data_IF_530124286310
#
_entry.id   IF_530124286310
#
_cell.length_a   1.000
_cell.length_b   1.000
_cell.length_c   1.000
_cell.angle_alpha   90.00
_cell.angle_beta   90.00
_cell.angle_gamma   90.00
#
_symmetry.space_group_name_H-M   'P 1'
#
loop_
_entity.id
_entity.type
_entity.pdbx_description
1 polymer ?
#
# COMPACT_ATOMS: atom_id res chain seq x y z
N UNK A 1 -4.39 -33.22 -2.55
CA UNK A 1 -3.79 -34.67 -3.84
C UNK A 1 -3.21 -35.79 -2.58
N UNK A 2 -3.12 -36.90 -2.71
CA UNK A 2 -2.61 -38.03 -2.36
C UNK A 2 -1.48 -37.48 -1.03
N UNK A 3 -0.28 -36.71 -1.29
CA UNK A 3 0.78 -36.33 -0.88
C UNK A 3 0.18 -35.26 0.68
N UNK A 4 -1.11 -34.75 0.06
CA UNK A 4 -1.37 -34.07 1.66
C UNK A 4 -0.66 -32.62 0.94
N UNK A 5 -0.83 -31.97 -0.11
CA UNK A 5 -0.30 -30.53 -0.75
C UNK A 5 -1.53 -30.23 -1.18
N UNK A 6 -2.14 -28.90 -1.05
CA UNK A 6 -3.14 -27.98 -1.53
C UNK A 6 -2.79 -26.51 -2.13
N UNK A 7 -3.12 -26.18 -3.15
CA UNK A 7 -3.17 -24.54 -3.37
C UNK A 7 -4.14 -24.15 -3.96
N UNK A 8 -4.56 -23.03 -3.00
CA UNK A 8 -5.27 -21.95 -3.21
C UNK A 8 -5.12 -21.05 -4.01
N UNK A 9 -5.92 -20.75 -5.37
CA UNK A 9 -5.17 -19.41 -6.02
C UNK A 9 -6.32 -18.63 -6.57
N UNK A 10 -5.71 -17.54 -6.75
CA UNK A 10 -6.90 -16.25 -7.11
C UNK A 10 -7.28 -15.84 -5.46
N UNK A 11 -6.98 -15.69 -4.46
CA UNK A 11 -7.49 -15.22 -3.46
C UNK A 11 -6.70 -13.78 -3.58
N UNK A 12 -7.89 -12.59 -3.15
CA UNK A 12 -7.50 -11.22 -2.84
C UNK A 12 -6.22 -11.21 -1.49
N UNK A 13 -5.48 -10.07 -2.18
CA UNK A 13 -4.60 -9.56 -1.06
C UNK A 13 -5.57 -8.87 -0.06
N UNK A 14 -5.13 -9.17 1.60
CA UNK A 14 -5.69 -8.70 2.59
C UNK A 14 -6.17 -9.80 3.78
N UNK A 15 -7.05 -9.78 4.49
CA UNK A 15 -7.37 -10.25 5.56
C UNK A 15 -8.58 -9.76 6.60
N UNK A 16 -8.78 -10.22 7.62
CA UNK A 16 -8.80 -11.68 8.33
C UNK A 16 -9.49 -13.05 7.26
N UNK A 17 -8.66 -13.87 6.52
CA UNK A 17 -8.87 -15.37 6.88
C UNK A 17 -9.14 -16.05 7.51
N UNK A 18 -10.12 -17.17 7.50
CA UNK A 18 -10.63 -18.15 8.57
C UNK A 18 -9.34 -19.89 6.84
N UNK A 19 -9.08 -20.16 7.58
CA UNK A 19 -8.95 -21.49 6.56
C UNK A 19 -9.18 -22.83 7.80
N UNK A 20 -9.72 -23.39 7.35
CA UNK A 20 -10.13 -24.88 7.94
C UNK A 20 -10.03 -25.91 6.80
N UNK A 21 -8.76 -26.90 7.38
CA UNK A 21 -8.54 -27.80 6.80
C UNK A 21 -9.32 -29.12 7.93
N UNK A 22 -9.83 -29.52 7.15
CA UNK A 22 -10.56 -31.45 7.16
C UNK A 22 -10.18 -32.46 6.69
N UNK A 23 -10.11 -33.64 7.28
CA UNK A 23 -9.87 -34.46 6.62
C UNK A 23 -10.99 -36.14 7.45
N UNK A 24 -11.51 -36.85 6.97
CA UNK A 24 -12.17 -38.17 7.25
C UNK A 24 -11.56 -38.94 8.11
N UNK A 25 -11.75 -38.78 9.19
CA UNK A 25 -11.26 -39.39 11.08
C UNK A 25 -10.15 -38.27 11.31
N UNK A 26 -10.14 -37.27 11.26
CA UNK A 26 -8.85 -36.20 11.73
C UNK A 26 -9.79 -35.62 12.18
N UNK A 27 -9.50 -34.38 13.43
CA UNK A 27 -10.19 -33.44 13.77
C UNK A 27 -9.46 -31.94 13.21
N UNK A 28 -10.03 -31.50 13.11
CA UNK A 28 -10.57 -30.29 11.75
C UNK A 28 -9.45 -29.18 12.48
N UNK A 29 -8.87 -28.55 11.77
CA UNK A 29 -7.77 -27.94 12.01
C UNK A 29 -7.98 -26.53 11.12
N UNK A 30 -8.15 -25.06 11.92
CA UNK A 30 -8.36 -24.15 11.86
C UNK A 30 -7.55 -22.73 12.02
N UNK A 31 -6.88 -22.34 10.91
CA UNK A 31 -6.13 -21.08 11.10
C UNK A 31 -7.36 -19.39 11.12
N UNK A 32 -6.77 -19.07 11.93
CA UNK A 32 -7.74 -17.46 12.29
C UNK A 32 -6.37 -16.14 11.95
N UNK A 33 -7.62 -15.81 11.41
CA UNK A 33 -6.21 -14.17 11.38
C UNK A 33 -5.39 -14.09 9.94
N UNK A 34 -5.52 -15.00 9.18
CA UNK A 34 -4.28 -15.24 7.88
C UNK A 34 -4.99 -14.03 7.05
N UNK A 35 -4.00 -12.99 7.45
CA UNK A 35 -3.07 -12.26 6.00
C UNK A 35 -2.26 -12.43 4.87
N UNK A 36 -3.02 -12.25 3.42
CA UNK A 36 -2.24 -12.39 2.20
C UNK A 36 -1.84 -11.39 1.43
N UNK A 37 -0.63 -10.94 1.46
CA UNK A 37 0.12 -9.88 0.92
C UNK A 37 -0.10 -9.90 -0.43
N UNK A 38 0.21 -9.12 -1.18
CA UNK A 38 0.25 -9.10 -2.76
C UNK A 38 1.48 -9.52 -3.67
N UNK A 39 1.42 -10.39 -4.11
CA UNK A 39 2.36 -11.22 -4.40
C UNK A 39 2.86 -12.63 -3.74
N UNK A 40 2.47 -12.66 -2.79
CA UNK A 40 2.99 -13.82 -1.91
C UNK A 40 2.31 -14.49 -1.31
N UNK A 41 2.89 -16.18 -1.50
CA UNK A 41 2.66 -17.64 -1.16
C UNK A 41 2.60 -17.60 0.24
N UNK A 42 1.20 -17.68 0.89
CA UNK A 42 1.37 -18.39 2.18
C UNK A 42 1.28 -19.20 2.46
N UNK A 43 2.38 -19.80 3.32
CA UNK A 43 2.39 -21.26 3.38
C UNK A 43 2.06 -21.69 5.03
N UNK A 44 0.73 -22.62 4.61
CA UNK A 44 -0.17 -23.22 5.62
C UNK A 44 0.19 -24.76 6.26
N UNK A 45 1.44 -25.38 6.53
CA UNK A 45 1.71 -26.33 6.46
C UNK A 45 0.70 -27.05 7.86
N UNK A 46 0.50 -28.00 8.26
CA UNK A 46 -0.34 -28.53 9.61
C UNK A 46 0.13 -30.08 10.10
N UNK A 47 -0.19 -30.81 10.55
CA UNK A 47 -0.35 -32.37 10.93
C UNK A 47 -1.75 -32.36 11.43
N UNK A 48 -2.80 -33.22 11.06
CA UNK A 48 -3.84 -33.57 11.40
C UNK A 48 -4.01 -34.76 12.45
N UNK A 49 -4.56 -34.55 13.69
CA UNK A 49 -4.78 -35.50 14.91
C UNK A 49 -5.32 -36.42 14.35
N UNK A 50 -5.80 -37.66 14.64
CA UNK A 50 -6.35 -38.81 14.84
C UNK A 50 -7.88 -38.12 15.52
N UNK A 51 -8.66 -38.37 14.96
CA UNK A 51 -9.88 -37.96 16.27
C UNK A 51 -10.43 -39.62 16.78
N UNK A 52 -9.69 -39.26 17.70
CA UNK A 52 -10.06 -40.39 18.98
C UNK A 52 -10.53 -39.23 20.13
N UNK A 53 -11.78 -39.34 20.13
CA UNK A 53 -12.80 -38.33 21.22
C UNK A 53 -12.05 -37.19 21.92
N UNK A 54 -12.56 -36.46 21.54
CA UNK A 54 -12.43 -35.27 22.41
C UNK A 54 -11.54 -34.32 22.78
N UNK A 55 -11.85 -32.85 22.45
CA UNK A 55 -11.57 -31.49 22.92
C UNK A 55 -10.34 -30.49 22.78
N UNK A 56 -10.92 -29.38 22.49
CA UNK A 56 -9.91 -28.23 22.44
C UNK A 56 -9.38 -27.64 20.83
N UNK A 57 -10.19 -26.72 20.85
CA UNK A 57 -9.90 -26.13 19.60
C UNK A 57 -8.27 -24.73 19.82
N UNK A 58 -7.45 -25.54 19.08
CA UNK A 58 -5.92 -25.03 19.21
C UNK A 58 -6.43 -23.98 18.31
N UNK A 59 -6.50 -22.72 18.64
CA UNK A 59 -6.16 -21.41 18.15
C UNK A 59 -4.66 -21.18 17.65
N UNK A 60 -3.98 -22.00 16.18
CA UNK A 60 -2.92 -21.56 16.03
C UNK A 60 -2.65 -19.84 15.67
N UNK A 61 -2.30 -18.73 15.86
CA UNK A 61 -1.91 -17.60 14.90
C UNK A 61 -0.66 -17.82 14.12
N UNK A 62 -0.82 -17.99 13.03
CA UNK A 62 0.05 -18.66 12.23
C UNK A 62 0.75 -16.58 11.71
N UNK A 63 2.15 -16.86 12.65
CA UNK A 63 2.97 -15.55 12.11
C UNK A 63 3.36 -15.92 10.73
N UNK A 64 3.56 -14.93 9.58
CA UNK A 64 4.18 -15.00 8.31
C UNK A 64 5.50 -15.43 8.34
N UNK A 65 5.71 -16.42 8.07
CA UNK A 65 7.14 -16.63 7.81
C UNK A 65 7.78 -16.40 6.41
N UNK A 66 8.93 -15.87 6.78
CA UNK A 66 9.54 -14.93 5.63
C UNK A 66 9.56 -16.40 4.17
N UNK A 67 9.01 -16.35 3.27
CA UNK A 67 8.75 -17.48 1.95
C UNK A 67 9.76 -17.57 0.90
N UNK A 68 10.83 -18.30 1.20
CA UNK A 68 11.68 -18.38 0.20
C UNK A 68 11.51 -18.60 -1.51
N UNK A 69 10.44 -18.53 -1.56
CA UNK A 69 9.85 -18.25 -3.13
C UNK A 69 9.84 -16.97 -3.36
N UNK A 70 10.50 -16.06 -2.59
CA UNK A 70 10.56 -14.22 -3.41
C UNK A 70 11.84 -13.70 -3.89
N UNK A 71 11.67 -14.26 -5.23
CA UNK A 71 12.86 -13.69 -5.78
C UNK A 71 12.68 -11.93 -6.67
N UNK A 72 13.78 -11.44 -5.94
CA UNK A 72 13.95 -10.47 -6.29
C UNK A 72 13.43 -9.36 -5.16
N UNK A 73 14.04 -7.91 -4.39
CA UNK A 73 14.01 -7.23 -3.86
C UNK A 73 12.19 -6.42 -3.00
N UNK A 74 11.57 -6.91 -2.54
CA UNK A 74 10.00 -6.42 -2.93
C UNK A 74 9.73 -5.83 -1.27
N UNK A 75 9.00 -4.57 -1.24
CA UNK A 75 8.57 -4.29 0.20
C UNK A 75 7.21 -4.43 -0.23
N UNK A 76 6.44 -5.38 1.16
CA UNK A 76 4.72 -4.71 1.24
C UNK A 76 4.08 -4.21 2.43
N UNK A 77 3.53 -3.19 2.32
CA UNK A 77 2.69 -2.43 3.35
C UNK A 77 1.52 -2.40 3.12
N UNK A 78 1.09 -2.50 4.42
CA UNK A 78 -0.45 -2.81 5.17
C UNK A 78 -1.07 -1.79 5.59
N UNK A 79 -2.13 -1.58 4.68
CA UNK A 79 -3.17 -0.41 4.99
C UNK A 79 -2.68 -0.01 6.73
N UNK A 80 -2.67 -0.80 7.94
CA UNK A 80 -2.18 -0.38 9.18
C UNK A 80 -1.01 0.34 9.19
N UNK A 81 0.47 -0.23 8.32
CA UNK A 81 1.32 0.48 8.45
C UNK A 81 1.33 1.80 7.97
N UNK A 82 0.55 1.63 6.73
CA UNK A 82 0.03 3.12 6.47
C UNK A 82 -0.49 4.11 7.49
N UNK A 83 -1.42 3.45 7.89
CA UNK A 83 -2.19 4.72 8.74
C UNK A 83 -1.15 5.04 10.16
N UNK A 84 -0.51 4.20 10.62
CA UNK A 84 0.62 4.46 11.63
C UNK A 84 2.00 5.59 11.05
N UNK A 85 1.71 5.36 9.76
CA UNK A 85 3.28 6.12 9.26
C UNK A 85 2.91 7.44 9.67
N UNK A 86 3.93 8.34 9.57
CA UNK A 86 3.92 9.88 9.49
C UNK A 86 3.93 10.37 8.25
N UNK A 87 3.12 11.19 7.75
CA UNK A 87 3.37 11.23 5.83
C UNK A 87 3.32 13.02 6.15
N UNK A 88 4.12 13.39 5.04
CA UNK A 88 4.25 14.60 5.21
C UNK A 88 3.58 15.28 3.99
N UNK A 89 3.66 14.94 2.78
CA UNK A 89 2.75 15.11 2.01
C UNK A 89 1.57 14.21 1.61
N UNK A 90 1.45 13.39 2.62
CA UNK A 90 0.08 12.65 2.38
C UNK A 90 0.21 11.63 0.67
N UNK A 91 1.16 11.58 0.64
CA UNK A 91 1.22 10.77 -1.19
C UNK A 91 2.11 9.41 -0.98
N UNK A 92 1.70 8.42 -1.95
CA UNK A 92 2.56 7.44 -1.90
C UNK A 92 3.66 7.29 -1.98
N UNK A 93 4.69 8.57 -2.50
CA UNK A 93 6.07 8.46 -2.40
C UNK A 93 6.34 8.47 -0.85
N UNK A 94 5.82 8.85 0.00
CA UNK A 94 6.27 9.66 1.00
C UNK A 94 6.54 7.68 1.64
N UNK A 95 4.92 6.80 1.51
CA UNK A 95 5.62 5.19 2.03
C UNK A 95 6.18 4.82 1.19
N UNK A 96 6.62 4.83 -0.30
CA UNK A 96 7.63 4.36 -1.19
C UNK A 96 8.91 4.92 -0.45
N UNK A 97 9.18 5.68 0.13
CA UNK A 97 10.36 5.81 0.79
C UNK A 97 11.28 5.04 1.98
N UNK A 98 9.74 4.25 2.66
CA UNK A 98 10.45 2.76 3.66
C UNK A 98 11.39 2.20 2.86
N UNK A 99 11.13 2.28 1.37
CA UNK A 99 12.17 1.35 0.79
C UNK A 99 13.28 1.91 1.11
N UNK A 100 15.02 1.45 1.40
CA UNK A 100 15.85 1.99 1.46
C UNK A 100 16.59 2.10 -0.13
N UNK A 101 16.29 1.81 -0.92
CA UNK A 101 16.95 1.74 -2.59
C UNK A 101 15.88 2.32 -3.29
N UNK A 102 15.32 3.27 -2.45
CA UNK A 102 14.51 4.66 -3.11
C UNK A 102 14.85 5.85 -2.68
N UNK A 103 14.95 6.90 -3.77
CA UNK A 103 15.46 7.91 -3.89
C UNK A 103 14.80 8.67 -3.99
N UNK A 104 14.29 10.30 -3.33
CA UNK A 104 12.99 11.09 -3.81
C UNK A 104 13.84 12.30 -3.67
N UNK A 105 13.60 12.72 -4.81
CA UNK A 105 14.28 14.35 -4.73
C UNK A 105 13.19 15.37 -4.13
N UNK A 106 13.74 15.64 -2.98
CA UNK A 106 12.92 17.01 -2.41
C UNK A 106 12.10 18.15 -3.06
N UNK A 107 12.73 18.44 -3.96
CA UNK A 107 12.24 19.75 -4.99
C UNK A 107 10.62 18.89 -5.59
N UNK A 108 11.14 18.01 -7.01
CA UNK A 108 9.79 17.58 -7.76
C UNK A 108 9.53 16.59 -7.29
N UNK A 109 9.44 15.90 -6.15
CA UNK A 109 8.63 14.48 -5.70
C UNK A 109 9.21 13.38 -6.83
N UNK A 110 10.52 13.76 -7.27
CA UNK A 110 10.62 12.49 -8.62
C UNK A 110 11.23 11.27 -7.77
N UNK A 111 11.01 10.29 -8.18
CA UNK A 111 11.06 9.05 -7.64
C UNK A 111 11.94 8.23 -8.53
N UNK A 112 13.36 7.76 -7.94
CA UNK A 112 14.79 7.30 -8.48
C UNK A 112 14.63 5.51 -7.71
N UNK A 113 14.15 4.37 -8.18
CA UNK A 113 14.49 3.19 -7.98
C UNK A 113 16.09 2.81 -8.37
N UNK A 114 17.21 2.54 -7.11
CA UNK A 114 18.76 2.36 -7.61
C UNK A 114 19.09 3.38 -8.54
N UNK A 115 18.97 4.24 -8.04
CA UNK A 115 19.68 5.34 -9.31
C UNK A 115 19.17 5.02 -10.88
N UNK A 116 17.85 4.48 -11.32
CA UNK A 116 16.86 4.70 -12.39
C UNK A 116 16.45 5.94 -12.65
N UNK A 117 16.00 6.20 -13.83
CA UNK A 117 15.49 7.63 -13.87
C UNK A 117 13.83 7.06 -13.59
N UNK A 118 13.25 8.05 -12.89
CA UNK A 118 11.53 8.05 -12.78
C UNK A 118 10.52 7.40 -13.87
N UNK A 119 11.36 8.04 -14.93
CA UNK A 119 10.60 7.77 -16.55
C UNK A 119 10.43 5.84 -16.82
N UNK A 120 11.39 5.37 -16.36
CA UNK A 120 11.91 3.98 -16.32
C UNK A 120 11.14 2.95 -15.05
N UNK A 121 10.04 3.58 -14.21
CA UNK A 121 9.24 3.01 -13.17
C UNK A 121 8.03 3.17 -13.39
N UNK A 122 7.40 1.98 -13.37
CA UNK A 122 5.69 0.96 -13.30
C UNK A 122 5.32 1.82 -11.94
N UNK A 123 3.73 2.33 -12.11
CA UNK A 123 3.18 2.33 -11.36
C UNK A 123 1.87 1.91 -11.66
N UNK A 124 1.33 1.22 -11.01
CA UNK A 124 -0.09 0.44 -11.08
C UNK A 124 -1.36 0.27 -10.04
N UNK A 125 -2.10 0.23 -10.46
CA UNK A 125 -3.75 0.42 -9.49
C UNK A 125 -4.34 -1.19 -9.93
N UNK A 126 -4.59 -1.75 -8.90
CA UNK A 126 -4.89 -2.48 -9.11
C UNK A 126 -4.74 -3.26 -10.45
N UNK A 127 -3.32 -3.52 -10.54
CA UNK A 127 -2.79 -4.38 -11.84
C UNK A 127 -3.24 -3.29 -12.89
N UNK A 128 -3.60 -2.50 -12.63
CA UNK A 128 -3.47 -1.16 -14.41
C UNK A 128 -2.62 -0.67 -13.95
N UNK A 129 -2.13 -0.92 -15.58
CA UNK A 129 -1.09 0.60 -15.55
C UNK A 129 -1.10 2.11 -15.15
N UNK A 130 -0.92 3.05 -14.74
CA UNK A 130 -0.98 4.38 -14.49
C UNK A 130 0.61 5.54 -14.76
N UNK A 131 1.08 5.10 -15.71
CA UNK A 131 2.41 5.48 -15.54
C UNK A 131 2.18 7.22 -16.50
N UNK A 132 2.98 7.79 -16.45
CA UNK A 132 2.72 8.75 -17.10
C UNK A 132 3.59 8.92 -18.91
N UNK A 133 2.73 8.46 -19.59
CA UNK A 133 3.22 8.16 -20.73
C UNK A 133 4.49 8.78 -21.64
N UNK A 134 4.20 10.91 -20.98
CA UNK A 134 4.61 11.37 -21.95
C UNK A 134 5.79 11.94 -21.15
N UNK A 135 6.16 11.42 -20.02
CA UNK A 135 7.35 12.10 -19.10
C UNK A 135 7.09 12.79 -18.28
N UNK A 136 5.94 14.03 -17.91
CA UNK A 136 6.11 15.25 -17.97
C UNK A 136 6.16 15.39 -16.44
N UNK A 137 5.73 14.10 -15.87
CA UNK A 137 5.55 14.10 -13.94
C UNK A 137 6.80 13.89 -13.38
N UNK A 138 7.00 14.44 -12.40
CA UNK A 138 8.26 13.92 -11.70
C UNK A 138 7.75 12.86 -10.80
N UNK A 139 6.87 12.40 -10.60
CA UNK A 139 6.55 11.14 -9.59
C UNK A 139 6.17 9.95 -10.98
N UNK A 140 6.39 10.28 -12.12
CA UNK A 140 5.96 8.94 -13.24
C UNK A 140 4.44 8.56 -13.04
N UNK A 141 3.79 9.12 -12.49
CA UNK A 141 2.04 8.93 -12.34
C UNK A 141 1.53 10.10 -13.39
N UNK A 142 -0.06 9.52 -13.96
CA UNK A 142 -0.67 10.52 -13.88
C UNK A 142 -1.31 11.75 -12.91
N UNK A 143 -1.53 12.86 -13.42
CA UNK A 143 -1.54 13.92 -12.80
C UNK A 143 -0.87 14.42 -11.77
N UNK A 144 1.00 14.03 -12.10
CA UNK A 144 1.51 14.45 -10.91
C UNK A 144 1.88 16.14 -11.23
N UNK A 145 1.83 16.08 -12.79
CA UNK A 145 2.14 17.57 -13.10
C UNK A 145 1.38 18.30 -12.53
N UNK A 146 0.26 18.28 -12.06
CA UNK A 146 -1.00 19.01 -11.15
C UNK A 146 -0.14 19.24 -9.75
N UNK A 147 0.18 18.43 -9.32
CA UNK A 147 0.82 17.78 -7.75
C UNK A 147 -0.56 16.86 -7.26
N UNK A 148 -1.35 16.55 -7.82
CA UNK A 148 -2.74 15.28 -8.14
C UNK A 148 -2.35 13.72 -8.06
N UNK A 149 -2.58 13.34 -7.02
CA UNK A 149 -2.46 12.11 -7.00
C UNK A 149 -3.28 11.36 -7.47
N UNK A 150 -2.84 9.36 -8.56
CA UNK A 150 -4.16 9.00 -9.34
C UNK A 150 -5.01 8.18 -8.62
N UNK A 151 -4.98 8.44 -7.00
CA UNK A 151 -6.21 7.78 -5.81
C UNK A 151 -5.37 8.27 -4.61
N UNK A 152 -6.53 8.42 -4.00
CA UNK A 152 -6.40 8.66 -2.25
C UNK A 152 -5.13 7.96 -1.62
N UNK A 153 -4.72 8.56 -0.81
CA UNK A 153 -4.20 7.23 -0.03
C UNK A 153 -4.91 6.49 0.91
N UNK A 154 -6.36 7.37 1.30
CA UNK A 154 -6.80 6.55 2.01
C UNK A 154 -7.51 5.75 1.32
N UNK A 155 -7.72 5.17 0.66
CA UNK A 155 -8.39 3.90 -0.88
C UNK A 155 -7.19 2.96 -0.81
N UNK A 156 -5.94 2.82 -0.33
CA UNK A 156 -5.24 2.12 -0.58
C UNK A 156 -4.90 0.93 0.59
N UNK A 157 -5.07 -0.60 0.16
CA UNK A 157 -5.35 -1.62 1.49
C UNK A 157 -3.73 -2.03 1.86
N UNK A 158 -2.87 -1.51 0.06
CA UNK A 158 -1.46 -2.42 0.27
C UNK A 158 -0.70 -1.22 -0.73
N UNK A 159 0.02 -1.63 -0.36
CA UNK A 159 1.29 -0.92 -1.74
C UNK A 159 2.35 -2.05 -1.27
N UNK A 160 2.19 -2.44 -2.60
CA UNK A 160 3.51 -3.25 -2.79
C UNK A 160 4.77 -2.48 -3.76
N UNK A 161 6.31 -2.33 -3.46
CA UNK A 161 6.99 -1.63 -3.97
C UNK A 161 8.31 -3.07 -4.43
N UNK A 162 8.50 -3.25 -5.57
CA UNK A 162 8.78 -4.60 -6.27
C UNK A 162 10.24 -3.69 -7.16
N UNK A 163 11.75 -3.85 -6.52
CA UNK A 163 12.65 -3.72 -7.39
C UNK A 163 13.14 -5.27 -8.34
N UNK A 164 13.57 -4.99 -9.46
CA UNK A 164 14.14 -5.76 -10.15
C UNK A 164 13.66 -6.99 -9.72
N UNK A 165 12.29 -7.72 -10.04
CA UNK A 165 11.24 -8.30 -9.98
C UNK A 165 11.75 -9.56 -11.20
N UNK A 166 11.91 -10.88 -11.00
CA UNK A 166 11.87 -11.73 -11.69
C UNK A 166 10.70 -12.77 -12.27
N UNK A 167 9.76 -11.88 -12.10
CA UNK A 167 8.20 -12.43 -12.37
C UNK A 167 7.91 -11.80 -13.93
N UNK A 168 7.91 -12.83 -14.27
CA UNK A 168 7.81 -12.73 -15.93
C UNK A 168 6.35 -12.22 -16.24
N UNK A 169 5.38 -11.94 -14.78
CA UNK A 169 4.28 -11.41 -15.39
C UNK A 169 4.24 -9.69 -15.16
N UNK A 170 5.51 -9.51 -14.22
CA UNK A 170 6.06 -8.05 -14.36
C UNK A 170 6.79 -7.48 -15.49
N UNK A 171 6.43 -6.27 -16.05
CA UNK A 171 7.17 -6.55 -16.73
C UNK A 171 6.92 -5.06 -18.05
N UNK A 172 7.43 -4.13 -18.44
CA UNK A 172 7.25 -3.02 -19.42
C UNK A 172 8.61 -1.39 -18.18
N UNK A 173 9.06 -2.09 -17.66
CA UNK A 173 9.72 -1.07 -16.67
C UNK A 173 11.50 -1.44 -16.47
N UNK A 174 12.56 -0.85 -16.10
CA UNK A 174 13.53 -1.50 -15.74
C UNK A 174 14.22 -0.76 -14.34
N UNK A 175 13.38 0.60 -13.76
CA UNK A 175 13.70 0.79 -12.85
C UNK A 175 12.85 0.11 -11.80
N UNK A 176 11.91 0.32 -10.78
CA UNK A 176 11.32 0.19 -9.46
C UNK A 176 9.75 -0.29 -10.11
N UNK A 177 9.19 -0.92 -9.69
CA UNK A 177 7.49 -1.02 -9.73
C UNK A 177 6.96 -0.54 -8.39
N UNK A 178 5.41 0.49 -8.53
CA UNK A 178 4.86 0.70 -7.67
C UNK A 178 3.12 -0.56 -7.92
N UNK A 179 3.01 -0.72 -6.81
CA UNK A 179 1.39 -1.71 -7.17
C UNK A 179 0.85 -1.70 -5.67
N UNK A 180 -0.36 -0.41 -5.93
CA UNK A 180 -0.91 -0.24 -5.14
C UNK A 180 -2.60 -1.15 -5.05
N UNK A 181 -2.46 -1.70 -4.34
CA UNK A 181 -4.44 -2.44 -4.02
C UNK A 181 -5.24 -1.36 -3.67
N UNK A 182 -6.34 -0.87 -3.92
CA UNK A 182 -7.34 -0.13 -3.25
C UNK A 182 -8.18 -1.11 -2.29
N UNK A 183 -8.89 -0.41 -1.66
CA UNK A 183 -9.77 -1.11 -0.30
C UNK A 183 -10.83 -1.70 -0.82
N UNK A 184 -11.81 -2.38 -0.57
CA UNK A 184 -12.77 -3.16 -1.07
C UNK A 184 -14.04 -3.16 -0.04
N UNK A 185 -15.53 -3.28 -0.25
CA UNK A 185 -15.99 -2.77 0.80
C UNK A 185 -16.27 -4.35 1.55
N UNK A 186 -16.43 -4.77 2.40
CA UNK A 186 -16.52 -5.73 3.25
C UNK A 186 -18.15 -6.47 3.59
N UNK A 187 -18.16 -7.38 4.53
CA UNK A 187 -19.48 -7.45 5.71
C UNK A 187 -20.32 -6.72 6.19
N UNK A 188 -19.36 -5.79 6.66
CA UNK A 188 -19.32 -5.29 7.98
C UNK A 188 -19.21 -3.54 7.40
N UNK A 189 -19.78 -2.44 7.53
CA UNK A 189 -19.73 -1.03 7.47
C UNK A 189 -18.53 -0.22 7.66
N UNK A 190 -17.86 0.24 7.55
CA UNK A 190 -16.46 0.96 7.57
C UNK A 190 -16.60 2.56 6.87
N UNK A 191 -15.86 3.02 7.75
CA UNK A 191 -15.94 4.54 7.22
C UNK A 191 -14.85 5.65 7.99
N UNK A 192 -14.29 6.47 7.17
CA UNK A 192 -13.37 7.13 7.66
C UNK A 192 -13.48 8.83 7.41
N UNK A 193 -12.71 9.70 8.34
CA UNK A 193 -13.21 10.93 7.87
C UNK A 193 -11.94 11.42 7.84
N UNK A 194 -11.10 12.44 7.00
CA UNK A 194 -10.00 13.16 7.21
C UNK A 194 -10.19 14.64 6.74
N UNK A 195 -8.99 15.35 7.63
CA UNK A 195 -8.62 16.59 7.22
C UNK A 195 -7.11 16.76 7.79
N UNK A 196 -6.57 17.20 6.80
CA UNK A 196 -4.87 17.83 6.72
C UNK A 196 -5.01 19.30 5.85
N UNK A 197 -4.20 20.13 6.83
CA UNK A 197 -4.27 21.42 6.62
C UNK A 197 -2.82 21.58 7.08
N UNK A 198 -1.92 22.44 6.00
CA UNK A 198 -0.88 23.36 6.34
C UNK A 198 -0.74 24.66 5.72
N UNK A 199 -0.16 25.39 5.97
CA UNK A 199 -0.05 26.74 6.03
C UNK A 199 1.88 27.39 6.22
N UNK A 200 2.24 27.88 6.39
CA UNK A 200 3.42 28.77 6.10
C UNK A 200 3.79 29.02 7.91
N UNK A 201 2.53 29.26 8.60
CA UNK A 201 3.00 29.42 9.69
C UNK A 201 3.00 28.38 10.90
N UNK A 202 2.74 27.21 10.15
CA UNK A 202 3.02 26.01 10.63
C UNK A 202 4.68 25.04 10.19
N UNK A 203 5.12 26.06 9.04
CA UNK A 203 6.44 26.05 8.99
C UNK A 203 6.94 26.94 9.96
N UNK A 204 8.50 26.34 10.58
CA UNK A 204 9.09 27.04 11.47
C UNK A 204 9.52 28.20 10.83
N UNK A 205 9.35 29.20 11.12
CA UNK A 205 9.74 30.51 10.45
C UNK A 205 11.36 30.72 11.09
N UNK A 206 11.94 30.53 11.72
CA UNK A 206 12.91 31.10 12.48
C UNK A 206 14.30 29.93 12.24
N UNK A 207 14.78 29.93 11.36
CA UNK A 207 15.80 29.10 11.58
C UNK A 207 17.06 30.01 11.20
N UNK A 208 18.12 29.94 11.39
CA UNK A 208 19.58 30.70 11.07
C UNK A 208 20.30 30.26 10.40
N UNK A 209 20.50 31.15 8.96
CA UNK A 209 21.47 30.52 8.34
C UNK A 209 22.99 30.20 8.76
N UNK A 210 23.57 29.71 8.13
CA UNK A 210 25.21 29.36 8.78
C UNK A 210 26.17 30.82 9.17
N UNK A 211 25.73 31.55 8.11
CA UNK A 211 26.15 32.89 8.02
C UNK A 211 26.11 34.08 9.38
N UNK A 212 24.60 33.14 10.06
CA UNK A 212 24.43 33.98 11.58
C UNK A 212 22.85 34.98 10.99
N UNK A 213 22.45 35.12 10.29
CA UNK A 213 21.61 35.60 9.42
C UNK A 213 20.15 34.76 9.82
N UNK A 214 19.07 35.42 9.82
CA UNK A 214 17.36 34.65 9.60
C UNK A 214 16.96 33.94 8.33
N UNK A 215 16.65 33.44 7.97
CA UNK A 215 16.32 33.04 6.64
C UNK A 215 14.74 34.08 6.56
N UNK A 216 14.91 34.23 4.81
CA UNK A 216 13.35 34.83 5.19
C UNK A 216 12.01 34.22 5.26
N UNK A 217 11.13 34.79 5.67
CA UNK A 217 10.11 33.99 5.92
C UNK A 217 9.56 33.68 4.28
N UNK A 218 8.94 32.03 5.15
CA UNK A 218 8.13 31.66 3.68
C UNK A 218 7.71 32.37 3.02
N UNK A 219 7.11 32.39 1.80
CA UNK A 219 5.91 32.89 1.09
C UNK A 219 4.55 31.82 0.95
N UNK A 220 3.51 32.92 1.13
CA UNK A 220 2.12 32.17 1.30
C UNK A 220 1.80 31.06 0.95
N UNK A 221 2.28 30.21 1.89
CA UNK A 221 1.63 28.00 1.08
C UNK A 221 0.54 27.89 2.16
N UNK A 222 -0.79 27.23 1.11
CA UNK A 222 -1.65 26.71 2.11
C UNK A 222 -1.70 25.42 0.78
N UNK A 223 -2.01 24.57 1.73
CA UNK A 223 -2.53 23.05 1.33
C UNK A 223 -3.66 22.95 2.54
N UNK A 224 -4.70 22.34 1.94
CA UNK A 224 -6.04 21.65 2.65
C UNK A 224 -6.32 20.47 1.67
N UNK A 225 -6.13 19.77 2.68
CA UNK A 225 -7.02 17.95 2.00
C UNK A 225 -7.88 17.77 2.96
N UNK A 226 -9.18 17.65 2.27
CA UNK A 226 -10.39 16.33 2.92
C UNK A 226 -10.63 15.62 2.41
N UNK A 227 -11.27 14.57 3.01
CA UNK A 227 -12.31 13.66 2.62
C UNK A 227 -12.75 12.43 3.81
N UNK A 228 -13.33 11.74 2.64
CA UNK A 228 -14.43 10.65 3.65
C UNK A 228 -14.46 9.27 2.66
N UNK A 229 -14.64 8.36 3.41
CA UNK A 229 -14.62 6.77 2.70
C UNK A 229 -14.91 5.95 3.52
N UNK A 230 -16.44 5.41 2.36
CA UNK A 230 -17.53 4.78 3.13
C UNK A 230 -17.83 3.25 2.12
N UNK A 231 -17.40 2.04 2.76
CA UNK A 231 -17.36 0.58 2.68
C UNK A 231 -18.75 0.08 3.48
N UNK A 232 -18.79 -0.93 2.23
CA UNK A 232 -19.75 -2.10 2.76
C UNK A 232 -20.68 -3.18 1.92
N UNK A 233 -21.27 -3.64 2.59
CA UNK A 233 -22.67 -4.39 2.12
C UNK A 233 -23.60 -4.02 1.60
N UNK A 234 -23.74 -4.09 0.24
CA UNK A 234 -25.12 -4.15 -0.51
C UNK A 234 -26.37 -5.15 -0.31
N UNK A 235 -25.24 -6.15 -0.59
CA UNK A 235 -25.87 -7.37 -0.20
C UNK A 235 -25.25 -8.24 0.86
N UNK A 236 -25.48 -8.71 1.60
CA UNK A 236 -24.49 -9.68 2.13
C UNK A 236 -23.87 -10.86 1.71
N UNK A 237 -22.64 -11.38 1.83
CA UNK A 237 -21.84 -12.25 1.22
C UNK A 237 -21.73 -12.27 -0.87
N UNK A 238 -22.30 -11.36 -0.96
CA UNK A 238 -22.63 -11.22 -2.38
C UNK A 238 -22.01 -9.88 -3.04
N UNK A 239 -22.38 -9.21 -2.71
CA UNK A 239 -22.47 -7.42 -3.57
C UNK A 239 -21.68 -6.52 -2.24
N UNK A 240 -20.44 -5.71 -2.34
CA UNK A 240 -19.95 -4.62 -1.88
C UNK A 240 -19.87 -3.50 -2.43
N UNK A 241 -19.58 -2.24 -1.57
CA UNK A 241 -19.12 -1.09 -2.54
C UNK A 241 -18.21 -0.80 -1.51
N UNK A 242 -17.71 0.13 -2.10
CA UNK A 242 -16.74 1.27 -1.65
C UNK A 242 -16.21 2.47 -2.39
N UNK A 243 -17.13 4.06 -1.92
CA UNK A 243 -16.67 4.83 -2.35
C UNK A 243 -16.09 5.80 -1.30
N UNK A 244 -14.92 6.49 -2.10
CA UNK A 244 -14.17 7.57 -1.43
C UNK A 244 -14.92 8.75 -2.21
N UNK A 245 -14.46 10.13 -1.24
CA UNK A 245 -14.30 11.41 -2.04
C UNK A 245 -13.24 11.95 -1.34
N UNK A 246 -12.47 12.72 -1.89
CA UNK A 246 -11.54 13.53 -1.70
C UNK A 246 -11.61 14.99 -2.34
N UNK A 247 -11.04 16.41 -1.47
CA UNK A 247 -11.02 17.42 -1.96
C UNK A 247 -9.41 18.10 -1.63
N UNK A 248 -8.86 18.46 -2.54
CA UNK A 248 -7.36 18.81 -2.06
C UNK A 248 -7.48 20.50 -2.63
N UNK A 249 -6.84 21.36 -2.36
CA UNK A 249 -6.73 22.19 -3.16
C UNK A 249 -5.39 23.24 -2.19
N UNK A 250 -4.26 23.44 -2.80
CA UNK A 250 -2.86 23.75 -3.09
C UNK A 250 -3.12 25.10 -3.66
N UNK A 251 -2.08 26.06 -3.09
CA UNK A 251 -1.76 27.11 -3.20
C UNK A 251 -0.75 28.04 -3.05
N UNK A 252 0.33 27.96 -4.06
CA UNK A 252 1.65 28.25 -3.71
C UNK A 252 2.15 29.63 -4.29
N UNK A 253 2.98 30.52 -3.98
CA UNK A 253 3.43 31.56 -4.64
C UNK A 253 4.18 30.83 -5.94
N UNK A 254 3.95 31.79 -6.94
CA UNK A 254 4.45 31.52 -8.61
C UNK A 254 6.00 32.64 -8.33
N UNK A 255 6.80 31.57 -8.57
CA UNK A 255 8.24 32.89 -8.86
C UNK A 255 8.47 33.33 -10.08
N UNK A 256 8.53 34.37 -10.47
CA UNK A 256 8.11 35.32 -11.57
C UNK A 256 10.11 35.25 -11.89
#
# INVERSE_FOLDING_TARGET
NVDGRYTIQGMRPGGPYRVSISYIGYKDKVFNNVSLNLGESQNLSCSLQEDAKQLQEVVVSGKAGLNGTKTGAAMSINAQQIADMPSISHSIADVARLNPQLTTNGQSGSMSFAGMNNRYNSFQIDGVMNNDVFGLTANGSNGGQAGSQPVSMETIDQIQVNIAPFDVRQGGFTGGAINAVTKSGTNEFHGSGYFYGNNQDLVGRHYKNMDGTYAQPYDDEKETLFGFTLGGPIIKNKLFFFANYENSEKSYPTQY
#
